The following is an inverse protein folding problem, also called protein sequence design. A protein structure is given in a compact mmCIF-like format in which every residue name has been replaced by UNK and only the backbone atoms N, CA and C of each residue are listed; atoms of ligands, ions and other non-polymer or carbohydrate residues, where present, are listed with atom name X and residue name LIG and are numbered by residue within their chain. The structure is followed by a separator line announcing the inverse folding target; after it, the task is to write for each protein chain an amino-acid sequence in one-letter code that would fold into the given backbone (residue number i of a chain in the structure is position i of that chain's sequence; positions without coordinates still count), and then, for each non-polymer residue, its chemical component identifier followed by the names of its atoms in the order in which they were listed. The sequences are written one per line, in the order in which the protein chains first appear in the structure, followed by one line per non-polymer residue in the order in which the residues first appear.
data_IF_545813236657
#
_entry.id   IF_545813236657
#
_cell.length_a   1.000
_cell.length_b   1.000
_cell.length_c   1.000
_cell.angle_alpha   90.00
_cell.angle_beta   90.00
_cell.angle_gamma   90.00
#
_symmetry.space_group_name_H-M   'P 1'
#
loop_
_entity.id
_entity.type
_entity.pdbx_description
1 polymer ?
#
# COMPACT_ATOMS: atom_id res chain seq x y z
N UNK A 1 21.20 -0.62 -6.28
CA UNK A 1 19.93 -0.99 -6.00
C UNK A 1 18.99 0.50 -5.91
N UNK A 2 17.89 0.22 -6.53
CA UNK A 2 17.14 1.16 -6.25
C UNK A 2 16.91 1.81 -4.80
N UNK A 3 16.79 2.86 -4.44
CA UNK A 3 16.56 3.09 -2.72
C UNK A 3 15.55 4.38 -2.94
N UNK A 4 16.03 5.15 -1.62
CA UNK A 4 14.61 6.06 -1.12
C UNK A 4 15.34 7.54 -1.88
N UNK A 5 16.51 7.48 -2.50
CA UNK A 5 16.70 8.61 -3.15
C UNK A 5 16.46 8.63 -4.58
N UNK A 6 15.83 7.92 -5.38
CA UNK A 6 15.72 7.54 -6.53
C UNK A 6 13.88 8.13 -6.34
N UNK A 7 13.06 7.69 -4.96
CA UNK A 7 12.19 8.52 -5.26
C UNK A 7 12.15 9.99 -5.58
N UNK A 8 13.25 10.40 -4.52
CA UNK A 8 13.08 11.80 -4.08
C UNK A 8 13.50 12.77 -5.74
N UNK A 9 14.06 12.11 -6.63
CA UNK A 9 14.64 12.78 -7.72
C UNK A 9 12.93 12.88 -8.67
N UNK A 10 12.16 12.18 -8.26
CA UNK A 10 11.37 12.23 -9.54
C UNK A 10 10.39 13.28 -9.65
N UNK A 11 9.79 13.36 -10.70
CA UNK A 11 9.25 14.92 -11.59
C UNK A 11 8.57 15.30 -10.26
N UNK A 12 7.98 16.90 -10.21
CA UNK A 12 7.08 16.97 -9.05
C UNK A 12 5.98 16.67 -9.70
N UNK A 13 5.43 16.51 -10.70
CA UNK A 13 3.90 16.04 -11.59
C UNK A 13 4.14 14.52 -11.51
N UNK A 14 4.91 13.73 -11.17
CA UNK A 14 4.66 12.56 -11.43
C UNK A 14 3.44 11.88 -10.97
N UNK A 15 3.38 10.78 -11.57
CA UNK A 15 2.08 10.10 -11.06
C UNK A 15 2.11 8.85 -10.67
N UNK A 16 0.94 8.30 -9.85
CA UNK A 16 0.79 7.39 -8.95
C UNK A 16 1.29 6.20 -9.33
N UNK A 17 1.38 5.87 -10.77
CA UNK A 17 1.73 5.09 -11.27
C UNK A 17 3.47 4.87 -11.41
N UNK A 18 4.07 5.65 -11.18
CA UNK A 18 5.45 6.58 -11.40
C UNK A 18 5.93 6.23 -10.04
N UNK A 19 5.31 6.99 -8.96
CA UNK A 19 5.67 6.33 -7.88
C UNK A 19 5.54 5.27 -7.25
N UNK A 20 4.26 4.39 -7.32
CA UNK A 20 4.34 3.30 -7.16
C UNK A 20 5.53 2.18 -7.97
N UNK A 21 5.35 2.46 -8.76
CA UNK A 21 6.47 1.48 -9.98
C UNK A 21 7.90 2.20 -9.47
N UNK A 22 8.15 2.59 -8.82
CA UNK A 22 9.52 2.73 -8.18
C UNK A 22 9.88 2.18 -7.17
N UNK A 23 8.59 2.48 -6.27
CA UNK A 23 8.39 1.73 -5.27
C UNK A 23 8.42 -0.04 -5.44
N UNK A 24 8.14 -0.40 -6.05
CA UNK A 24 8.05 -1.53 -6.67
C UNK A 24 9.69 -2.18 -6.67
N UNK A 25 9.77 -1.31 -7.19
CA UNK A 25 11.72 -1.71 -7.60
C UNK A 25 12.84 -1.60 -6.37
N UNK A 26 12.13 -0.60 -5.40
CA UNK A 26 12.65 -0.71 -4.02
C UNK A 26 12.81 -1.66 -3.54
N UNK A 27 11.31 -2.06 -3.06
CA UNK A 27 11.45 -3.78 -3.01
C UNK A 27 11.19 -4.82 -3.40
N UNK A 28 12.02 -4.50 -4.63
CA UNK A 28 12.37 -5.89 -5.62
C UNK A 28 10.36 -6.99 -5.43
N UNK A 29 9.65 -5.81 -6.08
CA UNK A 29 8.42 -6.45 -6.41
C UNK A 29 7.61 -6.45 -7.36
N UNK A 30 6.90 -7.25 -7.83
CA UNK A 30 6.05 -6.49 -9.14
C UNK A 30 5.18 -5.19 -8.50
N UNK A 31 4.44 -4.13 -9.53
CA UNK A 31 3.50 -3.07 -9.33
C UNK A 31 2.34 -3.54 -9.06
N UNK A 32 2.05 -4.97 -9.07
CA UNK A 32 0.47 -5.38 -8.62
C UNK A 32 0.57 -6.10 -7.49
N UNK A 33 2.13 -5.88 -6.53
CA UNK A 33 2.48 -6.18 -5.36
C UNK A 33 2.79 -5.05 -4.42
N UNK A 34 1.96 -3.65 -4.68
CA UNK A 34 2.40 -2.98 -4.31
C UNK A 34 0.70 -1.84 -4.21
N UNK A 35 0.32 -1.46 -3.02
CA UNK A 35 -1.41 -1.04 -2.88
C UNK A 35 -0.81 0.49 -1.82
N UNK A 36 -1.80 0.95 -2.53
CA UNK A 36 -1.84 2.56 -2.25
C UNK A 36 -3.16 2.63 -1.65
N UNK A 37 -3.60 3.00 -0.86
CA UNK A 37 -5.38 3.25 -0.22
C UNK A 37 -4.80 4.68 0.54
N UNK A 38 -5.79 5.44 -0.09
CA UNK A 38 -6.67 7.20 0.73
C UNK A 38 -7.69 6.88 1.63
N UNK A 39 -7.03 7.41 3.00
CA UNK A 39 -8.63 7.56 3.78
C UNK A 39 -9.40 8.73 3.32
N UNK A 40 -10.77 8.09 3.05
CA UNK A 40 -11.90 9.29 2.69
C UNK A 40 -13.02 9.31 4.04
N UNK A 41 -13.12 10.17 4.94
CA UNK A 41 -13.51 10.09 6.05
C UNK A 41 -13.13 8.56 7.16
N UNK A 42 -14.41 7.90 7.00
CA UNK A 42 -14.09 6.28 7.39
C UNK A 42 -13.80 5.42 6.69
N UNK A 43 -13.57 5.87 5.45
CA UNK A 43 -13.20 4.47 4.00
C UNK A 43 -12.05 4.41 3.68
N UNK A 44 -11.32 3.70 3.26
CA UNK A 44 -10.10 3.40 2.87
C UNK A 44 -10.35 3.26 0.99
N UNK A 45 -9.98 3.84 0.10
CA UNK A 45 -10.22 3.39 -1.03
C UNK A 45 -8.75 3.40 -1.75
N UNK A 46 -8.64 2.57 -2.27
CA UNK A 46 -7.59 2.02 -3.49
C UNK A 46 -7.04 2.95 -4.11
N UNK A 47 -6.00 3.37 -4.62
CA UNK A 47 -5.57 4.79 -5.34
C UNK A 47 -4.15 3.94 -6.33
N UNK A 48 -3.85 3.03 -5.74
CA UNK A 48 -3.33 2.09 -6.76
C UNK A 48 -3.43 0.74 -6.03
N UNK A 49 -2.88 -0.11 -7.11
CA UNK A 49 -3.05 -0.54 -8.31
C UNK A 49 -4.20 0.15 -8.99
N UNK A 50 -4.59 0.56 -10.31
CA UNK A 50 -5.53 1.21 -10.66
C UNK A 50 -6.68 0.12 -10.70
N UNK A 51 -6.43 -0.84 -10.66
CA UNK A 51 -7.76 -2.63 -11.13
C UNK A 51 -8.15 -2.45 -9.74
N UNK A 52 -7.77 -2.38 -8.33
CA UNK A 52 -8.86 -1.92 -7.79
C UNK A 52 -9.41 -1.44 -6.85
N UNK A 53 -9.11 0.35 -8.13
CA UNK A 53 -10.23 1.28 -7.41
C UNK A 53 -11.24 1.19 -7.48
N UNK A 54 -12.18 0.23 -8.50
CA UNK A 54 -13.41 -0.10 -8.66
C UNK A 54 -13.83 -1.23 -7.32
N UNK A 55 -12.91 -1.85 -6.82
CA UNK A 55 -13.26 -3.32 -5.50
C UNK A 55 -13.79 -2.32 -4.47
N UNK A 56 -14.57 -1.17 -4.57
CA UNK A 56 -14.91 -0.97 -3.23
C UNK A 56 -13.93 -0.52 -2.31
N UNK A 57 -14.50 0.20 -1.05
CA UNK A 57 -13.91 0.99 -0.03
C UNK A 57 -13.60 0.10 1.14
N UNK A 58 -12.72 -0.02 1.93
CA UNK A 58 -12.46 -0.81 3.46
C UNK A 58 -12.69 0.16 4.45
N UNK A 59 -14.25 -0.32 5.13
CA UNK A 59 -14.20 0.24 6.07
C UNK A 59 -13.42 0.32 7.64
N UNK A 60 -12.78 1.84 7.61
CA UNK A 60 -12.18 1.86 9.06
C UNK A 60 -12.67 0.39 10.29
N UNK A 61 -14.25 0.14 10.54
CA UNK A 61 -14.76 -1.09 11.43
C UNK A 61 -13.77 -2.33 11.20
N UNK A 62 -13.69 -2.81 9.61
CA UNK A 62 -13.52 -3.78 9.56
C UNK A 62 -12.23 -4.55 9.73
N UNK A 63 -12.35 -6.06 9.74
CA UNK A 63 -11.08 -6.40 10.30
C UNK A 63 -9.60 -6.55 9.16
N UNK A 64 -9.95 -5.94 8.12
CA UNK A 64 -8.42 -5.86 6.83
C UNK A 64 -7.65 -5.10 7.62
N UNK A 65 -6.28 -5.91 7.38
CA UNK A 65 -5.42 -5.56 8.09
C UNK A 65 -4.99 -3.49 7.23
N UNK A 66 -5.19 -3.25 6.37
CA UNK A 66 -5.40 -2.06 6.13
C UNK A 66 -6.15 -0.95 7.37
N UNK A 67 -7.28 -1.72 7.32
CA UNK A 67 -8.09 -0.60 8.36
C UNK A 67 -7.23 -0.79 9.65
N UNK A 68 -6.68 -2.07 10.11
CA UNK A 68 -6.05 -2.37 11.17
C UNK A 68 -4.56 -1.11 11.36
N UNK A 69 -3.91 -0.91 10.36
CA UNK A 69 -2.80 -0.28 10.55
C UNK A 69 -3.37 0.84 10.11
N UNK A 70 -4.73 1.71 9.65
CA UNK A 70 -4.99 3.28 9.83
C UNK A 70 -5.27 3.54 11.27
N UNK A 71 -5.96 2.54 11.79
CA UNK A 71 -6.39 3.20 13.32
C UNK A 71 -5.44 2.62 14.26
N UNK A 72 -4.59 1.78 13.84
CA UNK A 72 -3.29 1.48 15.15
C UNK A 72 -2.16 2.36 15.12
N UNK A 73 -1.85 3.39 13.32
CA UNK A 73 -1.02 3.97 13.17
C UNK A 73 0.55 3.19 13.12
N UNK A 74 0.23 1.75 13.23
CA UNK A 74 2.01 1.40 12.89
C UNK A 74 1.79 0.28 12.06
N UNK A 75 3.19 0.61 11.47
CA UNK A 75 3.58 -0.58 10.37
C UNK A 75 3.62 -1.91 11.08
N UNK A 76 3.47 -2.79 10.36
CA UNK A 76 3.55 -4.66 10.68
C UNK A 76 4.16 -5.16 9.63
N UNK A 77 4.93 -6.28 10.04
CA UNK A 77 4.79 -7.67 8.70
C UNK A 77 3.96 -8.65 9.42
N UNK A 78 3.66 -9.18 7.95
CA UNK A 78 3.13 -10.81 7.87
C UNK A 78 3.66 -11.78 7.10
N UNK A 79 4.32 -12.11 7.36
CA UNK A 79 5.27 -13.16 6.45
C UNK A 79 4.19 -14.67 6.08
N UNK A 80 3.60 -15.26 7.15
CA UNK A 80 2.55 -16.16 7.18
C UNK A 80 1.16 -15.89 6.31
N UNK A 81 1.03 -14.81 5.70
CA UNK A 81 -0.23 -14.15 5.85
C UNK A 81 -1.40 -15.17 5.79
N UNK A 82 -1.17 -15.99 4.82
CA UNK A 82 -2.23 -16.31 3.70
C UNK A 82 -2.67 -17.58 4.49
N UNK A 83 -2.14 -17.69 5.58
CA UNK A 83 -2.42 -18.81 6.81
C UNK A 83 -3.21 -18.06 7.81
N UNK A 84 -3.69 -16.95 8.19
CA UNK A 84 -4.08 -16.33 8.77
C UNK A 84 -5.57 -15.87 8.32
N UNK A 85 -6.53 -16.88 9.30
CA UNK A 85 -8.06 -16.72 8.58
C UNK A 85 -9.19 -15.60 8.95
N UNK A 86 -8.36 -14.60 10.29
CA UNK A 86 -9.39 -13.89 10.39
C UNK A 86 -9.12 -12.60 9.96
N UNK A 87 -8.65 -12.74 8.97
CA UNK A 87 -8.42 -11.14 8.22
C UNK A 87 -9.60 -11.29 6.75
N UNK A 88 -9.82 -9.97 6.76
CA UNK A 88 -10.92 -9.57 5.65
C UNK A 88 -10.44 -9.94 4.26
N UNK A 89 -11.30 -10.34 3.49
CA UNK A 89 -11.24 -11.12 2.35
C UNK A 89 -11.35 -9.55 1.23
N UNK A 90 -11.10 -8.31 1.75
CA UNK A 90 -10.55 -7.22 0.71
C UNK A 90 -8.56 -7.73 0.46
N UNK A 91 -8.07 -8.38 1.41
CA UNK A 91 -6.37 -8.64 1.14
C UNK A 91 -6.38 -9.68 0.53
N UNK A 92 -7.39 -10.46 0.21
CA UNK A 92 -7.25 -11.48 -0.71
C UNK A 92 -7.73 -11.08 -2.23
N UNK A 93 -8.52 -10.04 -2.81
CA UNK A 93 -8.82 -9.18 -3.38
C UNK A 93 -7.63 -9.99 -4.78
N UNK A 94 -8.34 -10.24 -5.88
CA UNK A 94 -7.65 -10.73 -7.27
C UNK A 94 -7.54 -9.91 -7.98
N UNK A 95 -6.31 -9.46 -8.90
CA UNK A 95 -6.09 -8.27 -9.85
C UNK A 95 -6.36 -9.19 -11.21
N UNK A 96 -7.54 -8.48 -11.85
CA UNK A 96 -7.56 -9.28 -12.74
C UNK A 96 -8.40 -10.29 -12.70
N UNK A 97 -9.07 -11.03 -13.64
CA UNK A 97 -9.93 -12.28 -13.76
C UNK A 97 -9.58 -13.80 -13.81
N UNK A 98 -7.96 -13.97 -13.34
CA UNK A 98 -7.56 -15.47 -13.32
C UNK A 98 -7.80 -16.14 -12.24
N UNK A 99 -7.89 -16.08 -11.30
CA UNK A 99 -8.18 -16.81 -9.98
C UNK A 99 -7.19 -17.47 -9.67
N UNK A 100 -5.60 -17.17 -10.98
CA UNK A 100 -4.98 -18.14 -9.98
C UNK A 100 -4.07 -17.89 -8.66
N UNK A 101 -3.60 -18.87 -8.33
CA UNK A 101 -3.31 -19.02 -7.16
C UNK A 101 -1.96 -18.04 -6.92
N UNK A 102 -1.10 -17.51 -7.94
CA UNK A 102 0.14 -16.88 -7.74
C UNK A 102 -1.07 -15.45 -7.94
N UNK A 103 -1.70 -14.95 -7.08
CA UNK A 103 -2.73 -13.65 -7.18
C UNK A 103 -2.49 -14.10 -5.51
N UNK A 104 -2.09 -15.22 -4.75
CA UNK A 104 -2.57 -15.01 -3.48
C UNK A 104 -1.55 -14.43 -2.90
N UNK A 105 -2.35 -13.63 -1.63
CA UNK A 105 -1.09 -12.94 -0.66
C UNK A 105 -0.38 -13.76 -0.10
N UNK A 106 0.80 -13.76 0.02
CA UNK A 106 1.92 -14.75 0.83
C UNK A 106 1.95 -14.18 2.35
N UNK A 107 2.71 -13.16 1.75
CA UNK A 107 3.07 -12.10 2.79
C UNK A 107 2.77 -10.78 2.45
N UNK A 108 2.84 -9.87 3.96
CA UNK A 108 2.25 -8.62 3.61
C UNK A 108 3.01 -7.76 4.73
N UNK A 109 3.34 -6.33 4.24
CA UNK A 109 3.72 -5.66 5.10
C UNK A 109 3.02 -4.02 4.88
N UNK A 110 2.36 -3.61 5.89
CA UNK A 110 1.28 -2.76 6.11
C UNK A 110 1.84 -1.62 6.74
N UNK A 111 1.56 -0.27 6.36
CA UNK A 111 2.45 0.71 6.85
C UNK A 111 1.34 2.02 6.68
N UNK A 112 0.82 3.05 8.17
CA UNK A 112 0.27 3.91 8.11
C UNK A 112 1.26 4.88 7.03
N UNK A 113 0.23 5.93 6.05
CA UNK A 113 0.67 7.47 5.37
C UNK A 113 0.42 8.27 6.56
N UNK A 114 1.06 8.79 7.14
CA UNK A 114 0.41 9.94 8.29
C UNK A 114 1.08 11.37 7.86
N UNK A 115 0.34 12.25 7.71
CA UNK A 115 0.94 13.65 7.77
C UNK A 115 1.88 14.18 8.48
N UNK A 116 2.91 15.27 7.70
CA UNK A 116 3.75 16.31 9.20
C UNK A 116 2.64 16.83 10.60
N UNK A 117 1.11 16.46 10.13
CA UNK A 117 0.38 16.89 11.19
C UNK A 117 -0.20 15.86 12.19
N UNK A 118 0.13 14.50 11.74
CA UNK A 118 -0.52 13.88 12.40
C UNK A 118 -1.91 12.59 12.28
N UNK A 119 -1.79 13.54 10.87
CA UNK A 119 -3.32 12.95 10.31
C UNK A 119 -2.57 11.36 9.74
N UNK A 120 -3.72 10.72 9.64
CA UNK A 120 -3.90 9.68 8.54
C UNK A 120 -3.90 10.30 7.30
N UNK A 121 -3.52 10.03 6.58
CA UNK A 121 -4.23 10.10 5.17
C UNK A 121 -4.36 8.89 4.16
N UNK A 122 -3.84 7.79 4.66
CA UNK A 122 -3.77 6.63 3.78
C UNK A 122 -2.57 5.47 4.54
N UNK A 123 -2.93 4.52 4.03
CA UNK A 123 -2.26 3.02 3.81
C UNK A 123 -1.71 2.72 2.72
N UNK A 124 0.21 2.20 3.07
CA UNK A 124 0.74 1.28 1.36
C UNK A 124 1.46 0.24 2.44
N UNK A 125 0.97 -0.72 1.50
CA UNK A 125 0.91 -1.91 1.72
C UNK A 125 2.16 -2.81 0.46
N UNK A 126 2.79 -3.69 0.43
CA UNK A 126 4.06 -3.87 -0.20
C UNK A 126 3.59 -5.59 0.63
N UNK A 127 3.47 -6.31 -1.01
CA UNK A 127 2.64 -7.77 -0.73
C UNK A 127 3.97 -8.55 -1.55
N UNK A 128 3.61 -9.92 -1.27
CA UNK A 128 4.67 -10.91 -2.22
C UNK A 128 3.77 -12.17 -2.19
N UNK A 129 2.72 -12.24 -3.78
CA UNK A 129 1.67 -12.88 -4.37
C UNK A 129 2.85 -14.17 -4.88
N UNK A 130 1.73 -15.50 -4.27
CA UNK A 130 2.53 -17.05 -5.03
C UNK A 130 1.59 -17.69 -4.72
N UNK A 131 1.73 -19.04 -5.49
CA UNK A 131 0.76 -20.15 -4.90
C UNK A 131 0.79 -21.02 -3.99
N UNK A 132 2.96 -20.51 -2.81
CA UNK A 132 3.32 -20.94 -1.81
C UNK A 132 3.99 -20.06 -1.27
N UNK A 133 4.23 -19.98 0.10
CA UNK A 133 5.31 -19.00 0.66
C UNK A 133 6.43 -19.03 0.32
N UNK A 134 7.23 -19.92 -0.25
CA UNK A 134 8.27 -20.22 -1.00
C UNK A 134 8.96 -19.83 -2.19
N UNK A 135 7.49 -19.78 -3.01
CA UNK A 135 7.61 -19.35 -4.48
C UNK A 135 7.05 -17.94 -4.25
N UNK A 136 6.64 -17.31 -3.53
CA UNK A 136 6.09 -15.23 -3.68
C UNK A 136 7.41 -14.87 -3.29
N UNK A 137 8.70 -15.36 -2.81
CA UNK A 137 9.79 -14.66 -2.62
C UNK A 137 10.45 -14.91 -1.25
N UNK A 138 11.33 -13.88 -0.59
CA UNK A 138 11.53 -14.36 0.79
C UNK A 138 10.83 -13.41 1.71
N UNK A 139 10.88 -13.80 2.81
CA UNK A 139 10.20 -12.88 3.94
C UNK A 139 10.83 -11.72 4.18
N UNK A 140 9.56 -10.88 4.43
CA UNK A 140 9.89 -9.29 5.26
C UNK A 140 10.78 -9.48 6.15
N UNK A 141 12.00 -8.66 6.22
CA UNK A 141 12.48 -8.55 7.39
C UNK A 141 12.50 -7.29 8.08
N UNK A 142 12.53 -6.41 9.42
CA UNK A 142 12.58 -5.96 9.59
C UNK A 142 13.04 -4.79 9.45
N UNK A 143 14.47 -4.83 8.86
CA UNK A 143 15.13 -3.58 7.69
C UNK A 143 13.93 -2.87 6.70
N UNK A 144 13.58 -4.48 6.30
CA UNK A 144 12.47 -3.85 4.98
C UNK A 144 11.15 -3.08 5.27
N UNK A 145 10.73 -3.35 6.99
CA UNK A 145 9.51 -2.80 7.24
C UNK A 145 10.22 -0.89 7.52
N UNK A 146 10.96 -0.81 8.39
CA UNK A 146 12.11 0.45 8.43
C UNK A 146 12.10 0.74 7.07
N UNK A 147 12.07 0.64 5.97
CA UNK A 147 12.73 0.96 4.80
C UNK A 147 11.10 1.62 4.04
N UNK A 148 10.13 0.63 4.72
CA UNK A 148 8.55 1.30 4.25
C UNK A 148 8.03 2.25 5.09
N UNK A 149 8.46 2.23 6.20
CA UNK A 149 8.31 3.47 6.85
C UNK A 149 8.78 4.85 6.22
N UNK A 150 9.70 4.51 6.10
CA UNK A 150 10.84 5.85 5.16
C UNK A 150 9.80 6.07 3.79
N UNK A 151 9.62 5.37 3.21
CA UNK A 151 9.16 5.80 1.90
C UNK A 151 7.47 5.76 2.18
N UNK A 152 6.68 5.78 3.45
CA UNK A 152 5.50 6.21 4.10
C UNK A 152 5.72 7.69 3.95
N UNK A 153 6.91 7.76 4.62
CA UNK A 153 6.97 9.06 4.80
C UNK A 153 7.02 10.46 3.70
N UNK A 154 8.15 9.87 2.49
CA UNK A 154 7.78 10.22 1.80
C UNK A 154 6.12 10.21 0.44
N UNK A 155 5.58 9.00 0.69
CA UNK A 155 4.27 9.20 0.00
C UNK A 155 3.12 10.36 0.47
N UNK A 156 3.33 10.23 2.19
CA UNK A 156 2.50 11.17 3.05
C UNK A 156 2.46 12.72 2.19
N UNK A 157 3.75 12.85 1.52
CA UNK A 157 4.26 14.68 1.00
C UNK A 157 3.21 14.41 -0.11
N UNK A 158 3.54 13.29 -1.17
CA UNK A 158 2.72 13.06 -2.36
C UNK A 158 1.33 13.09 -2.44
N UNK A 159 1.06 12.51 -1.24
CA UNK A 159 -0.41 12.47 -0.59
C UNK A 159 -1.34 13.76 0.12
N UNK A 160 -0.67 14.62 0.41
CA UNK A 160 -1.28 15.54 1.01
C UNK A 160 -0.88 16.53 -0.41
N UNK A 161 -0.53 16.94 -0.47
CA UNK A 161 0.27 18.09 -1.95
C UNK A 161 -0.89 17.43 -3.14
N UNK A 162 -1.35 16.08 -3.35
CA UNK A 162 -2.63 15.56 -4.51
C UNK A 162 -4.00 16.01 -3.75
N UNK A 163 -4.09 15.73 -2.47
CA UNK A 163 -5.30 16.50 -1.83
C UNK A 163 -5.55 17.96 -1.88
N UNK A 164 -4.45 18.72 -1.75
CA UNK A 164 -4.77 19.86 -1.35
C UNK A 164 -4.72 20.89 -3.02
N UNK A 165 -3.80 20.09 -4.53
CA UNK A 165 -4.44 20.44 -5.62
C UNK A 165 -6.20 20.09 -5.99
N UNK A 166 -6.45 19.22 -5.52
CA UNK A 166 -7.99 18.53 -5.40
C UNK A 166 -9.03 19.43 -4.91
N UNK A 167 -8.46 19.95 -3.43
CA UNK A 167 -9.41 20.46 -2.85
C UNK A 167 -9.53 22.21 -3.39
N UNK A 168 -8.56 22.52 -4.12
CA UNK A 168 -8.29 24.18 -4.80
C UNK A 168 -9.02 24.16 -6.16
N UNK A 169 -9.14 22.55 -6.57
CA UNK A 169 -9.62 22.74 -8.00
C UNK A 169 -11.35 22.94 -7.52
N UNK A 170 -11.79 22.08 -6.57
CA UNK A 170 -13.05 21.70 -5.86
C UNK A 170 -13.38 23.69 -5.70
N UNK A 171 -12.92 24.14 -5.13
CA UNK A 171 -13.61 25.47 -4.77
C UNK A 171 -13.56 26.72 -6.11
N UNK A 172 -13.30 26.15 -7.60
CA UNK A 172 -13.29 26.76 -8.46
C UNK A 172 -14.68 26.59 -9.06
#
# INVERSE_FOLDING_TARGET
MPDLEQLRQLPEDWSREAVCGKIAEIFQVKPTEVALLELRGKLLHFVFPQELATAGAIPLSSSAVAARTAQSQKAEVFNGFAQVNHFSVFELVKIGDSGLDDQVIQKLMSAPVISGKGEVLGVIQISRKGPRPNIAGPDFTQADLQKLEAVAKFVSKFMAKARAVAQAAAQL
#
